data_IF_654562908128
#
_entry.id   IF_654562908128
#
_cell.length_a   1.000
_cell.length_b   1.000
_cell.length_c   1.000
_cell.angle_alpha   90.00
_cell.angle_beta   90.00
_cell.angle_gamma   90.00
#
_symmetry.space_group_name_H-M   'P 1'
#
loop_
_entity.id
_entity.type
_entity.pdbx_description
1 polymer ?
#
# COMPACT_ATOMS: atom_id res chain seq x y z
N UNK A 1 28.43 -45.66 73.17
CA UNK A 1 27.73 -47.52 73.09
C UNK A 1 27.61 -47.03 71.11
N UNK A 2 28.53 -48.44 70.91
CA UNK A 2 27.78 -49.40 69.61
C UNK A 2 27.70 -48.27 68.57
N UNK A 3 28.40 -48.87 67.94
CA UNK A 3 28.75 -48.99 66.07
C UNK A 3 27.92 -49.96 65.68
N UNK A 4 27.68 -49.96 64.36
CA UNK A 4 28.33 -50.46 63.26
C UNK A 4 28.10 -50.71 61.73
N UNK A 5 29.01 -49.82 60.40
CA UNK A 5 29.40 -50.47 59.79
C UNK A 5 28.41 -50.40 58.53
N UNK A 6 28.04 -49.98 57.27
CA UNK A 6 29.71 -50.38 56.39
C UNK A 6 28.75 -50.09 55.05
N UNK A 7 30.39 -49.61 54.31
CA UNK A 7 30.45 -50.43 52.93
C UNK A 7 30.07 -48.79 51.79
N UNK A 8 30.23 -48.62 50.76
CA UNK A 8 31.91 -48.52 50.10
C UNK A 8 31.81 -47.00 49.09
N UNK A 9 33.25 -46.48 49.14
CA UNK A 9 34.10 -45.64 48.74
C UNK A 9 33.92 -45.64 47.12
N UNK A 10 33.66 -45.01 46.64
CA UNK A 10 34.65 -44.65 44.95
C UNK A 10 35.32 -43.85 44.68
N UNK A 11 36.86 -43.64 44.70
CA UNK A 11 37.63 -42.49 44.10
C UNK A 11 37.31 -42.41 42.78
N UNK A 12 37.28 -41.26 41.68
CA UNK A 12 38.59 -40.80 41.13
C UNK A 12 38.51 -39.60 40.35
N UNK A 13 39.50 -38.93 40.50
CA UNK A 13 39.74 -37.61 39.43
C UNK A 13 38.82 -36.34 38.62
N UNK A 14 38.83 -35.68 38.86
CA UNK A 14 39.49 -34.38 38.67
C UNK A 14 40.48 -33.92 37.22
N UNK A 15 39.29 -32.83 36.02
CA UNK A 15 39.67 -31.96 35.35
C UNK A 15 38.78 -31.16 35.73
N UNK A 16 39.99 -30.26 35.86
CA UNK A 16 39.46 -28.05 35.75
C UNK A 16 39.77 -27.87 34.87
N UNK A 17 38.51 -27.97 33.65
CA UNK A 17 39.25 -27.02 32.25
C UNK A 17 38.48 -25.49 32.60
N UNK A 18 39.13 -24.97 32.54
CA UNK A 18 38.51 -23.42 32.83
C UNK A 18 37.79 -23.22 30.97
N UNK A 19 36.60 -23.33 31.23
CA UNK A 19 35.94 -22.71 29.98
C UNK A 19 36.33 -21.36 30.07
N UNK A 20 37.63 -20.54 29.51
CA UNK A 20 37.22 -19.19 28.80
C UNK A 20 35.94 -18.71 28.31
N UNK A 21 35.17 -17.66 28.76
CA UNK A 21 34.19 -17.74 28.11
C UNK A 21 35.27 -16.18 27.20
N UNK A 22 35.30 -16.68 25.97
CA UNK A 22 35.89 -16.27 24.71
C UNK A 22 34.30 -15.12 24.80
N UNK A 23 34.83 -13.89 25.08
CA UNK A 23 33.61 -12.76 24.20
C UNK A 23 34.11 -13.05 22.90
N UNK A 24 33.27 -13.88 22.08
CA UNK A 24 33.24 -14.15 20.63
C UNK A 24 32.37 -13.07 20.32
N UNK A 25 32.30 -11.83 19.82
CA UNK A 25 31.02 -11.35 19.16
C UNK A 25 30.57 -11.83 17.83
N UNK A 26 29.56 -12.55 17.89
CA UNK A 26 28.45 -12.38 16.85
C UNK A 26 28.21 -11.10 16.07
N UNK A 27 28.44 -11.56 14.98
CA UNK A 27 28.27 -10.39 13.67
C UNK A 27 26.50 -11.22 13.50
N UNK A 28 25.77 -9.92 14.10
CA UNK A 28 24.02 -11.01 13.96
C UNK A 28 24.42 -10.41 12.60
N UNK A 29 23.51 -11.95 11.78
CA UNK A 29 23.68 -11.89 10.57
C UNK A 29 22.10 -11.28 10.27
N UNK A 30 21.79 -10.12 9.84
CA UNK A 30 21.04 -9.41 9.16
C UNK A 30 19.60 -10.50 8.92
N UNK A 31 18.02 -10.37 9.01
CA UNK A 31 17.64 -10.89 8.46
C UNK A 31 17.41 -10.35 7.16
N UNK A 32 16.22 -11.06 6.17
CA UNK A 32 16.18 -10.03 4.84
C UNK A 32 15.29 -9.33 5.25
N UNK A 33 14.30 -8.61 5.59
CA UNK A 33 13.71 -8.02 6.38
C UNK A 33 14.78 -6.83 6.46
N UNK A 34 15.62 -7.09 7.70
CA UNK A 34 16.69 -6.04 8.10
C UNK A 34 17.41 -5.58 7.01
N UNK A 35 17.70 -6.68 6.32
CA UNK A 35 18.73 -6.25 5.12
C UNK A 35 18.10 -5.08 3.90
N UNK A 36 16.89 -5.32 3.57
CA UNK A 36 15.84 -4.97 3.28
C UNK A 36 15.73 -3.41 3.06
N UNK A 37 15.47 -3.03 4.70
CA UNK A 37 15.58 -1.75 5.37
C UNK A 37 16.93 -0.70 4.87
N UNK A 38 17.75 -1.73 5.37
CA UNK A 38 19.24 -1.17 5.37
C UNK A 38 19.75 -0.67 4.05
N UNK A 39 19.41 -1.46 2.83
CA UNK A 39 19.35 -1.53 1.33
C UNK A 39 18.50 0.09 0.95
N UNK A 40 17.14 -0.30 1.59
CA UNK A 40 16.34 1.11 1.04
C UNK A 40 16.63 2.27 1.55
N UNK A 41 16.98 2.48 3.17
CA UNK A 41 17.47 3.21 4.02
C UNK A 41 18.98 4.18 2.70
N UNK A 42 19.89 3.72 2.55
CA UNK A 42 20.90 3.77 1.84
C UNK A 42 20.69 4.43 0.75
N UNK A 43 19.86 3.37 0.01
CA UNK A 43 19.31 3.95 -1.28
C UNK A 43 18.53 4.72 -1.70
N UNK A 44 17.52 5.22 -0.57
CA UNK A 44 16.78 6.77 -0.79
C UNK A 44 17.63 8.09 -0.74
N UNK A 45 18.27 7.62 0.53
CA UNK A 45 19.47 8.97 1.06
C UNK A 45 20.56 9.09 -0.08
N UNK A 46 20.95 8.61 -0.78
CA UNK A 46 21.94 7.97 -1.38
C UNK A 46 21.74 8.89 -2.76
N UNK A 47 20.40 8.50 -3.67
CA UNK A 47 19.33 9.15 -4.26
C UNK A 47 18.90 10.48 -4.00
N UNK A 48 18.57 11.15 -2.95
CA UNK A 48 18.69 12.37 -2.66
C UNK A 48 19.73 13.53 -2.61
N UNK A 49 20.87 12.69 -2.09
CA UNK A 49 21.93 13.45 -2.20
C UNK A 49 22.92 13.60 -3.65
N UNK A 50 22.41 12.75 -4.43
CA UNK A 50 23.22 12.52 -6.05
C UNK A 50 22.46 13.80 -6.73
N UNK A 51 20.81 13.57 -6.39
CA UNK A 51 19.80 14.59 -7.26
C UNK A 51 20.16 15.91 -6.72
N UNK A 52 20.66 16.56 -5.33
CA UNK A 52 20.52 17.33 -4.96
C UNK A 52 22.05 18.34 -5.39
N UNK A 53 23.18 17.62 -5.75
CA UNK A 53 24.15 18.25 -6.73
C UNK A 53 24.14 19.13 -7.78
N UNK A 54 24.05 20.43 -7.71
CA UNK A 54 24.25 21.29 -8.23
C UNK A 54 25.01 20.93 -10.24
N UNK A 55 24.22 21.34 -11.17
CA UNK A 55 24.73 20.61 -12.43
C UNK A 55 24.89 21.89 -13.40
N UNK A 56 25.69 22.13 -14.00
CA UNK A 56 25.20 23.44 -15.20
C UNK A 56 25.17 22.42 -16.83
N UNK A 57 24.46 21.60 -16.50
CA UNK A 57 24.51 20.77 -18.20
C UNK A 57 22.64 21.49 -18.47
N UNK A 58 22.26 21.00 -19.77
CA UNK A 58 20.95 20.89 -20.46
C UNK A 58 20.15 20.65 -19.32
N UNK A 59 18.69 20.65 -19.59
CA UNK A 59 17.47 20.12 -19.00
C UNK A 59 17.59 18.66 -19.54
N UNK A 60 17.85 18.00 -20.84
CA UNK A 60 17.77 17.03 -21.26
C UNK A 60 18.98 16.27 -19.87
N UNK A 61 20.18 16.62 -19.73
CA UNK A 61 21.30 15.59 -19.03
C UNK A 61 20.89 15.97 -18.30
N UNK A 62 20.25 17.11 -17.75
CA UNK A 62 19.15 16.85 -15.86
C UNK A 62 18.74 15.62 -16.37
N UNK A 63 17.55 15.20 -16.86
CA UNK A 63 16.61 14.51 -16.79
C UNK A 63 17.25 12.80 -17.19
N UNK A 64 18.33 12.86 -18.15
CA UNK A 64 19.42 11.37 -17.95
C UNK A 64 19.83 11.64 -16.65
N UNK A 65 20.29 12.26 -15.86
CA UNK A 65 20.97 11.91 -14.73
C UNK A 65 19.98 11.65 -13.77
N UNK A 66 18.97 12.28 -13.71
CA UNK A 66 17.89 11.60 -12.47
C UNK A 66 17.30 10.57 -13.06
N UNK A 67 17.09 10.19 -14.04
CA UNK A 67 16.53 8.37 -14.54
C UNK A 67 17.18 7.60 -14.13
N UNK A 68 18.90 7.66 -14.73
CA UNK A 68 19.81 6.79 -14.00
C UNK A 68 20.11 6.83 -12.71
N UNK A 69 19.88 7.83 -11.72
CA UNK A 69 20.13 7.99 -10.49
C UNK A 69 19.07 7.19 -9.66
N UNK A 70 17.37 7.20 -10.55
CA UNK A 70 16.34 6.04 -10.21
C UNK A 70 16.25 4.70 -10.30
N UNK A 71 16.97 4.35 -11.76
CA UNK A 71 17.35 2.71 -12.13
C UNK A 71 18.30 2.30 -11.05
N UNK A 72 19.59 3.13 -10.72
CA UNK A 72 20.16 2.57 -9.55
C UNK A 72 19.73 2.39 -8.04
N UNK A 73 19.04 3.30 -7.87
CA UNK A 73 17.83 2.57 -6.95
C UNK A 73 17.02 1.70 -7.31
N UNK A 74 16.43 1.67 -7.72
CA UNK A 74 15.56 0.87 -8.25
C UNK A 74 16.09 -0.69 -8.42
N UNK A 75 17.58 -1.19 -8.89
CA UNK A 75 18.02 -1.97 -9.12
C UNK A 75 18.47 -2.48 -7.72
N UNK A 76 19.43 -1.73 -6.89
CA UNK A 76 19.72 -1.87 -5.64
C UNK A 76 18.07 -2.70 -4.80
N UNK A 77 17.57 -2.41 -4.68
CA UNK A 77 15.80 -2.41 -3.99
C UNK A 77 15.62 -3.97 -4.88
N UNK A 78 15.40 -3.97 -5.82
CA UNK A 78 14.71 -5.22 -6.34
C UNK A 78 16.01 -6.43 -6.15
N UNK A 79 17.09 -6.53 -6.01
CA UNK A 79 18.23 -7.37 -5.46
C UNK A 79 17.70 -8.06 -4.56
N UNK A 80 17.06 -7.28 -3.70
CA UNK A 80 16.92 -7.47 -1.92
C UNK A 80 15.04 -8.01 -1.54
N UNK A 81 14.50 -7.91 -2.77
CA UNK A 81 12.94 -7.77 -2.28
C UNK A 81 12.64 -9.17 -2.50
N UNK A 82 13.51 -10.45 -2.97
CA UNK A 82 13.03 -11.83 -2.27
C UNK A 82 13.35 -12.34 -1.15
N UNK A 83 14.32 -11.76 -0.37
CA UNK A 83 14.31 -11.93 1.26
C UNK A 83 13.47 -11.43 2.23
N UNK A 84 12.20 -10.60 1.33
CA UNK A 84 11.32 -10.32 2.09
C UNK A 84 10.59 -10.69 3.16
N UNK A 85 10.15 -11.35 4.40
CA UNK A 85 9.33 -12.31 4.32
C UNK A 85 8.08 -11.45 5.33
N UNK A 86 8.14 -10.61 5.95
CA UNK A 86 6.72 -9.35 6.14
C UNK A 86 6.16 -8.75 4.88
N UNK A 87 4.80 -9.29 4.91
CA UNK A 87 4.06 -9.10 3.64
C UNK A 87 3.75 -8.02 2.99
N UNK A 88 3.62 -6.77 4.45
CA UNK A 88 3.32 -5.51 4.50
C UNK A 88 4.81 -4.89 4.48
N UNK A 89 6.08 -5.11 4.64
CA UNK A 89 6.79 -4.61 3.86
C UNK A 89 7.62 -4.66 2.58
N UNK A 90 6.97 -6.30 2.05
CA UNK A 90 7.21 -6.33 0.82
C UNK A 90 6.26 -5.78 -0.15
N UNK A 91 4.98 -5.59 -0.05
CA UNK A 91 4.16 -4.93 -0.57
C UNK A 91 4.28 -2.96 -0.80
N UNK A 92 4.94 -2.78 0.51
CA UNK A 92 5.54 -1.23 0.78
C UNK A 92 6.97 -1.14 -0.55
N UNK A 93 7.60 -2.22 -0.55
CA UNK A 93 8.66 -2.11 -1.15
C UNK A 93 8.59 -2.27 -2.83
N UNK A 94 7.46 -3.18 -3.18
CA UNK A 94 7.02 -3.48 -4.46
C UNK A 94 6.10 -1.72 -5.17
N UNK A 95 5.15 -1.43 -4.53
CA UNK A 95 4.76 0.17 -4.54
C UNK A 95 5.65 1.18 -4.81
N UNK A 96 6.94 1.11 -4.02
CA UNK A 96 7.49 1.91 -4.08
C UNK A 96 8.27 1.53 -5.20
N UNK A 97 8.76 0.53 -5.20
CA UNK A 97 9.68 0.50 -6.57
C UNK A 97 9.26 0.64 -8.36
N UNK A 98 7.36 0.36 -7.89
CA UNK A 98 6.51 0.70 -8.91
C UNK A 98 6.66 2.37 -9.14
N UNK A 99 6.30 2.79 -8.36
CA UNK A 99 6.23 4.52 -8.20
C UNK A 99 7.72 4.77 -8.75
N UNK A 100 8.67 4.56 -7.91
CA UNK A 100 10.12 4.73 -8.88
C UNK A 100 9.79 4.54 -10.35
N UNK A 101 9.24 3.12 -10.98
CA UNK A 101 9.29 3.27 -12.38
C UNK A 101 8.21 4.21 -13.24
N UNK A 102 7.39 4.73 -12.72
CA UNK A 102 6.31 5.30 -13.55
C UNK A 102 6.58 6.58 -12.88
N UNK A 103 7.83 7.10 -12.13
CA UNK A 103 8.62 8.49 -12.01
C UNK A 103 9.45 8.61 -13.41
N UNK A 104 10.37 7.29 -13.39
CA UNK A 104 11.08 7.28 -14.40
C UNK A 104 9.99 7.38 -16.54
N UNK A 105 8.91 6.69 -16.33
CA UNK A 105 8.22 7.19 -17.22
C UNK A 105 8.08 8.23 -17.56
N UNK A 106 7.30 9.27 -16.34
CA UNK A 106 7.23 10.70 -16.36
C UNK A 106 8.20 11.61 -17.37
N UNK A 107 9.29 11.69 -16.88
CA UNK A 107 10.68 11.62 -17.23
C UNK A 107 10.68 11.66 -18.67
N UNK A 108 11.01 10.32 -19.41
CA UNK A 108 10.57 10.01 -20.79
C UNK A 108 10.14 10.46 -21.82
N UNK A 109 8.58 10.72 -21.36
CA UNK A 109 7.56 11.41 -22.08
C UNK A 109 7.60 13.07 -22.30
N UNK A 110 7.09 13.32 -23.35
CA UNK A 110 6.92 14.66 -23.79
C UNK A 110 5.49 14.80 -24.02
N UNK A 111 4.88 13.83 -23.72
CA UNK A 111 3.23 14.02 -24.00
C UNK A 111 2.43 14.78 -22.19
N UNK A 112 2.14 15.78 -22.30
CA UNK A 112 2.09 16.33 -20.78
C UNK A 112 0.77 15.61 -20.43
N UNK A 113 -0.22 14.92 -21.30
CA UNK A 113 -1.29 14.35 -20.52
C UNK A 113 -0.48 12.76 -19.14
N UNK A 114 0.26 11.81 -20.89
CA UNK A 114 0.88 10.78 -20.08
C UNK A 114 1.95 11.04 -18.76
N UNK A 115 2.77 12.39 -18.67
CA UNK A 115 3.66 12.71 -18.01
C UNK A 115 2.52 13.33 -16.76
N UNK A 116 1.77 13.51 -16.62
CA UNK A 116 0.79 14.06 -15.73
C UNK A 116 0.38 12.60 -14.93
N UNK A 117 -0.36 11.67 -15.81
CA UNK A 117 -0.75 9.96 -15.40
C UNK A 117 0.57 9.18 -14.50
N UNK A 118 1.55 9.36 -15.49
CA UNK A 118 2.59 9.21 -14.70
C UNK A 118 3.36 9.55 -13.60
N UNK A 119 3.31 10.15 -13.34
CA UNK A 119 3.43 11.55 -12.08
C UNK A 119 2.71 11.34 -11.07
N UNK A 120 1.00 11.13 -11.00
CA UNK A 120 -0.13 10.64 -10.32
C UNK A 120 0.44 9.51 -9.65
N UNK A 121 0.36 8.69 -10.40
CA UNK A 121 0.88 6.84 -10.36
C UNK A 121 2.14 6.98 -9.31
N UNK A 122 2.97 7.67 -10.01
CA UNK A 122 4.46 7.37 -9.07
C UNK A 122 4.28 8.08 -7.74
N UNK A 123 3.39 8.94 -7.52
CA UNK A 123 2.84 9.63 -6.07
C UNK A 123 1.81 9.15 -5.12
N UNK A 124 1.47 8.54 -5.92
CA UNK A 124 -0.09 7.27 -5.12
C UNK A 124 0.38 6.45 -5.06
N UNK A 125 1.66 5.32 -5.22
CA UNK A 125 2.45 4.23 -4.63
C UNK A 125 3.43 4.66 -3.86
N UNK A 126 4.57 5.61 -4.33
CA UNK A 126 5.98 5.84 -3.79
C UNK A 126 5.66 6.51 -2.53
N UNK A 127 4.94 7.77 -2.37
CA UNK A 127 5.05 8.47 -0.97
C UNK A 127 4.19 7.46 0.10
N UNK A 128 3.21 6.93 -0.20
CA UNK A 128 2.86 6.46 1.14
C UNK A 128 3.41 5.50 1.51
N UNK A 129 3.82 4.55 0.55
CA UNK A 129 5.11 3.42 0.80
C UNK A 129 6.56 4.11 1.41
N UNK A 130 7.44 5.22 0.87
CA UNK A 130 8.30 6.01 1.63
C UNK A 130 7.62 6.45 3.20
N UNK A 131 7.10 6.95 3.70
CA UNK A 131 6.27 7.38 4.60
C UNK A 131 5.63 6.01 5.96
N UNK A 132 5.31 4.86 5.16
CA UNK A 132 5.52 3.95 5.64
C UNK A 132 6.94 2.84 5.68
N UNK A 133 7.79 3.35 5.00
CA UNK A 133 9.25 2.53 5.53
C UNK A 133 9.51 3.65 6.85
N UNK A 134 9.46 4.75 6.67
CA UNK A 134 9.91 5.80 8.18
C UNK A 134 9.42 5.85 8.77
N UNK A 135 8.13 5.32 9.14
CA UNK A 135 7.22 5.31 10.44
C UNK A 135 7.08 4.21 11.28
N UNK A 136 7.22 2.94 10.10
CA UNK A 136 6.76 1.24 10.81
C UNK A 136 7.97 0.72 10.67
N UNK A 137 8.64 0.84 10.07
CA UNK A 137 9.98 -0.05 9.72
C UNK A 137 11.46 0.99 9.79
N UNK A 138 11.33 1.99 10.65
CA UNK A 138 12.55 2.95 11.23
C UNK A 138 13.35 3.45 10.36
N UNK A 139 13.14 3.24 8.84
CA UNK A 139 13.96 3.59 8.03
C UNK A 139 14.56 5.06 8.12
N UNK A 140 15.69 5.73 8.12
CA UNK A 140 16.82 6.93 8.71
C UNK A 140 16.47 7.92 7.23
N UNK A 141 16.12 9.61 7.38
CA UNK A 141 16.45 10.08 6.52
C UNK A 141 17.58 11.25 7.04
N UNK A 142 18.83 11.02 6.33
CA UNK A 142 19.72 11.66 6.90
C UNK A 142 19.02 13.51 7.04
N UNK A 143 19.98 13.85 8.15
CA UNK A 143 19.21 15.42 8.34
C UNK A 143 19.15 16.27 7.08
N UNK A 144 20.31 15.93 6.07
CA UNK A 144 20.53 17.46 5.60
C UNK A 144 18.97 16.86 4.06
N UNK A 145 18.58 15.64 4.19
CA UNK A 145 16.96 15.71 3.86
C UNK A 145 15.77 15.54 4.26
N UNK A 146 16.03 16.07 5.80
CA UNK A 146 14.94 16.24 6.77
C UNK A 146 13.63 16.98 5.70
N UNK A 147 14.01 18.00 5.59
CA UNK A 147 12.86 19.05 5.03
C UNK A 147 11.99 18.41 3.53
N UNK A 148 13.13 17.73 2.43
CA UNK A 148 12.37 17.16 1.81
C UNK A 148 11.38 16.01 1.95
N UNK A 149 11.75 15.09 2.73
CA UNK A 149 10.97 14.31 3.51
C UNK A 149 9.46 14.80 4.54
N UNK A 150 9.73 15.95 5.08
CA UNK A 150 8.32 16.67 5.76
C UNK A 150 7.56 16.78 4.36
N UNK A 151 7.94 17.63 3.36
CA UNK A 151 6.85 18.23 2.21
C UNK A 151 6.56 16.88 1.83
N UNK A 152 7.49 15.98 1.61
CA UNK A 152 6.92 14.68 0.78
C UNK A 152 5.92 13.63 1.63
N UNK A 153 5.53 13.81 3.43
CA UNK A 153 5.28 13.32 4.29
C UNK A 153 4.01 14.04 4.36
N UNK A 154 3.93 14.97 4.09
CA UNK A 154 2.64 16.05 4.12
C UNK A 154 1.57 15.24 3.09
N UNK A 155 2.22 15.94 1.59
CA UNK A 155 1.62 14.64 0.62
C UNK A 155 1.23 13.80 0.59
N UNK A 156 2.30 12.56 1.09
CA UNK A 156 2.17 11.53 1.54
C UNK A 156 0.63 11.01 2.49
N UNK A 157 0.30 11.89 3.52
CA UNK A 157 -0.75 11.88 4.52
C UNK A 157 -1.94 11.98 3.72
N UNK A 158 -2.06 13.14 2.49
CA UNK A 158 -3.08 13.17 2.13
C UNK A 158 -3.53 11.93 1.14
N UNK A 159 -2.21 11.70 -0.03
CA UNK A 159 -2.48 10.50 -0.96
C UNK A 159 -2.90 9.12 -0.30
N UNK A 160 -2.46 9.17 0.91
CA UNK A 160 -2.61 7.64 1.40
C UNK A 160 -4.10 7.43 2.39
N UNK A 161 -4.43 8.79 2.87
CA UNK A 161 -6.13 9.20 3.08
C UNK A 161 -6.78 8.92 1.88
N UNK A 162 -7.00 9.28 0.26
CA UNK A 162 -7.60 9.20 -0.65
C UNK A 162 -7.42 8.26 -1.12
N UNK A 163 -5.93 7.06 -0.98
CA UNK A 163 -6.36 5.60 -1.49
C UNK A 163 -7.07 5.18 -1.03
N UNK A 164 -6.88 5.00 0.98
CA UNK A 164 -7.57 4.22 1.52
C UNK A 164 -9.19 4.56 1.59
N UNK A 165 -9.67 5.92 1.02
CA UNK A 165 -10.71 5.82 1.19
C UNK A 165 -11.57 5.08 -0.41
N UNK A 166 -10.30 5.68 -1.49
CA UNK A 166 -11.42 4.81 -2.66
C UNK A 166 -11.16 3.21 -2.64
N UNK A 167 -10.15 2.51 -1.91
CA UNK A 167 -9.81 1.48 -1.23
C UNK A 167 -11.16 0.67 -0.68
N UNK A 168 -12.04 1.24 0.05
CA UNK A 168 -12.57 0.77 0.98
C UNK A 168 -14.51 0.98 -0.06
N UNK A 169 -14.18 2.40 -0.77
CA UNK A 169 -15.31 2.68 -1.65
C UNK A 169 -15.32 1.42 -2.67
N UNK A 170 -14.26 1.31 -3.27
CA UNK A 170 -14.26 -0.10 -4.58
C UNK A 170 -14.68 -1.28 -3.34
N UNK A 171 -14.24 -1.60 -2.38
CA UNK A 171 -14.88 -2.68 -1.50
C UNK A 171 -16.17 -2.41 -1.17
N UNK A 172 -16.77 -1.36 -0.58
CA UNK A 172 -17.87 -1.38 -0.20
C UNK A 172 -19.01 -1.52 -1.60
N UNK A 173 -18.96 -0.92 -2.62
CA UNK A 173 -19.54 -1.21 -4.02
C UNK A 173 -19.67 -2.81 -4.53
N UNK A 174 -18.55 -3.68 -4.22
CA UNK A 174 -18.82 -5.21 -3.75
C UNK A 174 -19.89 -5.88 -2.91
N UNK A 175 -19.84 -5.17 -1.84
CA UNK A 175 -20.76 -5.79 -0.92
C UNK A 175 -22.20 -5.28 -0.73
N UNK A 176 -22.41 -4.32 -1.76
CA UNK A 176 -23.78 -3.74 -2.03
C UNK A 176 -24.91 -5.08 -2.58
N UNK A 177 -25.65 -5.88 -2.00
CA UNK A 177 -26.38 -6.81 -2.44
C UNK A 177 -27.86 -6.46 -2.38
N UNK A 178 -28.78 -6.13 -3.68
CA UNK A 178 -29.31 -5.43 -3.91
C UNK A 178 -30.67 -6.69 -4.37
N UNK A 179 -31.80 -6.48 -3.23
CA UNK A 179 -32.94 -7.46 -2.73
C UNK A 179 -33.71 -6.80 -3.73
N UNK A 180 -34.64 -7.63 -4.37
CA UNK A 180 -35.45 -7.27 -5.18
C UNK A 180 -37.01 -7.51 -4.40
N UNK A 181 -37.47 -6.40 -4.37
CA UNK A 181 -38.96 -5.66 -3.35
C UNK A 181 -40.38 -5.99 -3.90
N UNK A 182 -40.07 -5.61 -5.21
CA UNK A 182 -42.00 -5.74 -5.72
C UNK A 182 -41.98 -5.28 -7.90
N UNK A 183 -42.25 -6.27 -8.18
CA UNK A 183 -42.77 -5.87 -9.39
C UNK A 183 -43.93 -5.08 -9.80
N UNK A 184 -44.24 -3.96 -9.73
CA UNK A 184 -45.63 -3.19 -10.41
C UNK A 184 -45.27 -2.60 -10.98
N UNK A 185 -46.17 -2.68 -12.35
CA UNK A 185 -46.37 -2.03 -13.38
C UNK A 185 -44.99 -1.88 -14.60
N UNK A 186 -44.60 -3.18 -14.48
CA UNK A 186 -43.00 -3.44 -15.33
C UNK A 186 -42.21 -2.67 -14.70
N UNK A 187 -41.75 -1.98 -13.75
CA UNK A 187 -40.58 -2.02 -13.12
C UNK A 187 -40.36 -2.79 -11.97
N UNK A 188 -39.00 -3.18 -12.11
CA UNK A 188 -38.27 -3.83 -11.09
C UNK A 188 -37.96 -3.04 -9.86
N UNK A 189 -38.11 -3.10 -8.44
CA UNK A 189 -37.57 -2.41 -7.62
C UNK A 189 -36.14 -3.14 -6.97
N UNK A 190 -35.49 -2.45 -6.74
CA UNK A 190 -34.34 -3.19 -6.26
C UNK A 190 -33.94 -2.08 -5.09
N UNK A 191 -33.53 -2.71 -3.54
CA UNK A 191 -32.86 -2.11 -2.74
C UNK A 191 -32.22 -2.62 -1.82
N UNK A 192 -30.90 -1.90 -1.35
CA UNK A 192 -30.58 -2.25 -0.09
C UNK A 192 -30.41 -1.35 0.52
N UNK A 193 -29.42 -1.73 1.83
CA UNK A 193 -28.74 -1.00 2.76
C UNK A 193 -27.79 -0.86 3.20
N UNK A 194 -26.83 0.00 2.70
CA UNK A 194 -25.48 0.43 3.29
C UNK A 194 -25.10 0.86 4.83
N UNK A 195 -23.45 0.41 5.03
CA UNK A 195 -23.36 1.31 6.44
C UNK A 195 -21.91 1.62 5.92
N UNK A 196 -21.51 3.07 6.51
CA UNK A 196 -20.27 3.30 6.10
C UNK A 196 -19.41 2.80 7.55
N UNK A 197 -18.62 2.06 7.18
CA UNK A 197 -17.64 0.73 8.28
C UNK A 197 -16.20 1.30 8.36
N UNK A 198 -15.90 2.51 7.58
CA UNK A 198 -14.65 3.01 7.47
C UNK A 198 -14.78 3.97 8.48
N UNK A 199 -13.47 4.71 8.82
CA UNK A 199 -12.63 5.76 9.57
C UNK A 199 -12.96 7.45 8.77
N UNK A 200 -13.73 7.46 7.62
CA UNK A 200 -13.70 8.52 6.62
C UNK A 200 -15.12 8.97 6.53
N UNK A 201 -15.31 10.12 6.78
CA UNK A 201 -16.34 11.10 6.27
C UNK A 201 -16.74 11.33 4.95
N UNK A 202 -17.44 10.96 3.76
CA UNK A 202 -17.71 10.93 2.41
C UNK A 202 -18.40 12.29 2.24
N UNK A 203 -17.90 12.76 1.24
CA UNK A 203 -19.14 14.30 0.68
C UNK A 203 -19.72 13.15 -0.24
N UNK A 204 -18.91 12.25 -0.95
CA UNK A 204 -20.57 11.27 -1.70
C UNK A 204 -19.35 10.50 -2.57
N UNK A 205 -20.24 9.09 -2.44
CA UNK A 205 -19.50 8.22 -3.17
C UNK A 205 -20.18 7.75 -4.49
N UNK A 206 -20.03 7.82 -5.68
CA UNK A 206 -20.78 7.56 -6.91
C UNK A 206 -20.41 6.06 -7.08
N UNK A 207 -21.33 5.44 -7.89
CA UNK A 207 -21.36 4.15 -8.59
C UNK A 207 -22.04 3.89 -9.71
N UNK A 208 -21.46 3.23 -11.35
CA UNK A 208 -22.37 2.93 -12.02
C UNK A 208 -22.59 1.51 -11.86
N UNK A 209 -23.73 0.88 -12.54
CA UNK A 209 -24.38 -0.27 -12.31
C UNK A 209 -24.87 -0.44 -13.65
N UNK A 210 -24.40 -1.92 -13.97
CA UNK A 210 -25.23 -2.53 -15.42
C UNK A 210 -25.67 -3.96 -14.78
N UNK A 211 -27.38 -3.24 -15.58
CA UNK A 211 -27.96 -5.15 -15.55
C UNK A 211 -27.60 -5.91 -17.01
N UNK A 212 -27.06 -7.15 -16.27
CA UNK A 212 -26.99 -8.17 -17.68
C UNK A 212 -27.94 -8.90 -17.47
N UNK A 213 -28.05 -9.53 -18.52
CA UNK A 213 -29.26 -10.93 -19.13
C UNK A 213 -27.93 -12.19 -19.15
N UNK A 214 -28.90 -12.69 -19.16
CA UNK A 214 -28.00 -14.72 -18.93
C UNK A 214 -27.01 -14.58 -19.89
N UNK A 215 -26.83 -13.86 -21.19
CA UNK A 215 -25.91 -14.08 -22.39
C UNK A 215 -25.00 -12.78 -21.66
N UNK A 216 -25.35 -12.63 -20.97
CA UNK A 216 -24.32 -10.98 -20.80
C UNK A 216 -24.28 -9.66 -21.33
N UNK A 217 -25.29 -9.42 -21.99
CA UNK A 217 -25.82 -8.26 -22.40
C UNK A 217 -26.31 -7.01 -21.51
N UNK A 218 -26.14 -6.18 -21.32
CA UNK A 218 -25.87 -4.99 -20.91
C UNK A 218 -27.64 -4.61 -21.27
N UNK A 219 -29.21 -4.82 -20.78
CA UNK A 219 -29.81 -4.58 -20.86
C UNK A 219 -30.29 -3.30 -19.80
N UNK A 220 -29.81 -2.51 -19.22
CA UNK A 220 -29.78 -1.71 -18.60
C UNK A 220 -28.87 -1.01 -17.74
N UNK A 221 -28.74 0.63 -17.27
CA UNK A 221 -28.17 1.02 -16.76
C UNK A 221 -28.46 1.65 -15.43
N UNK A 222 -27.90 2.02 -14.00
CA UNK A 222 -28.36 2.88 -13.18
C UNK A 222 -27.30 3.33 -12.05
N UNK A 223 -27.48 4.06 -11.13
CA UNK A 223 -26.68 5.38 -10.57
C UNK A 223 -26.64 5.26 -9.24
N UNK A 224 -25.71 4.47 -8.43
CA UNK A 224 -25.74 4.89 -6.93
C UNK A 224 -25.05 6.18 -6.46
N UNK A 225 -25.68 6.58 -5.77
CA UNK A 225 -25.10 8.18 -4.85
C UNK A 225 -25.36 8.00 -3.16
N UNK A 226 -24.34 8.05 -2.64
CA UNK A 226 -24.10 8.13 -1.10
C UNK A 226 -23.95 8.96 -0.86
N UNK A 227 -24.41 10.43 -1.01
CA UNK A 227 -24.22 11.80 -0.37
C UNK A 227 -24.16 11.82 1.08
N UNK A 228 -23.08 12.76 1.45
CA UNK A 228 -22.98 13.29 3.10
C UNK A 228 -22.83 11.78 3.88
N UNK A 229 -22.19 10.65 3.65
CA UNK A 229 -21.97 9.11 4.15
C UNK A 229 -20.86 9.40 5.04
N UNK A 230 -21.33 9.86 6.46
CA UNK A 230 -20.61 10.03 7.35
C UNK A 230 -20.19 8.81 7.91
N UNK A 231 -19.13 8.53 9.02
CA UNK A 231 -18.63 7.24 9.74
C UNK A 231 -19.76 6.63 10.58
N UNK A 232 -19.98 5.42 10.08
CA UNK A 232 -21.17 4.99 11.05
C UNK A 232 -22.54 4.85 10.68
N UNK A 233 -22.90 5.99 9.69
CA UNK A 233 -23.54 6.33 8.91
C UNK A 233 -24.27 4.92 8.31
N UNK A 234 -25.91 4.31 8.04
CA UNK A 234 -26.16 3.58 7.32
C UNK A 234 -27.17 4.77 6.09
N UNK A 235 -27.20 4.68 4.99
CA UNK A 235 -28.35 5.01 4.00
C UNK A 235 -28.64 3.53 2.84
N UNK A 236 -29.97 3.95 2.53
CA UNK A 236 -30.99 3.02 1.99
C UNK A 236 -30.35 3.40 0.25
N UNK A 237 -30.07 2.38 -0.13
CA UNK A 237 -30.15 1.77 -1.58
C UNK A 237 -31.55 1.74 -2.27
N UNK A 238 -31.57 2.75 -3.46
CA UNK A 238 -32.82 2.33 -4.21
C UNK A 238 -32.54 2.65 -5.63
N UNK A 239 -32.96 1.41 -6.40
CA UNK A 239 -32.84 1.58 -7.86
C UNK A 239 -34.38 0.71 -8.31
N UNK A 240 -34.36 1.84 -9.52
CA UNK A 240 -35.61 1.35 -10.49
C UNK A 240 -35.19 0.89 -11.90
N UNK A 241 -35.51 -0.44 -12.23
CA UNK A 241 -34.94 -0.65 -13.40
C UNK A 241 -36.48 -0.77 -14.08
N UNK A 242 -36.43 -0.16 -15.87
CA UNK A 242 -38.04 -0.59 -16.14
C UNK A 242 -37.15 -1.14 -17.77
N UNK A 243 -37.10 -2.18 -17.63
CA UNK A 243 -37.43 -3.61 -18.36
C UNK A 243 -37.97 -4.40 -18.54
N UNK A 244 -38.88 -4.91 -19.64
CA UNK A 244 -39.53 -6.21 -19.82
C UNK A 244 -38.44 -7.33 -19.71
N UNK A 245 -36.91 -7.13 -19.74
CA UNK A 245 -36.11 -8.44 -19.90
C UNK A 245 -35.88 -8.42 -18.06
N UNK A 246 -35.55 -10.08 -18.41
CA UNK A 246 -35.21 -10.41 -16.74
C UNK A 246 -33.29 -10.27 -17.05
N UNK A 247 -32.84 -9.39 -15.90
CA UNK A 247 -31.42 -9.19 -15.43
C UNK A 247 -31.23 -10.82 -14.62
N UNK A 248 -29.64 -10.96 -14.88
CA UNK A 248 -28.86 -12.29 -14.02
C UNK A 248 -28.53 -11.79 -12.86
N UNK A 249 -27.96 -10.79 -13.65
CA UNK A 249 -26.42 -10.23 -13.40
C UNK A 249 -26.17 -8.54 -13.19
N UNK A 250 -25.78 -7.82 -11.71
CA UNK A 250 -25.72 -6.33 -11.11
C UNK A 250 -24.33 -6.31 -11.26
N UNK A 251 -23.84 -5.25 -11.98
CA UNK A 251 -22.24 -5.33 -11.75
C UNK A 251 -22.49 -3.59 -11.47
N UNK A 252 -21.66 -3.79 -10.21
CA UNK A 252 -21.34 -2.16 -9.47
C UNK A 252 -19.81 -1.68 -9.70
N UNK A 253 -19.53 -0.61 -10.31
CA UNK A 253 -18.43 -0.39 -10.63
C UNK A 253 -18.33 0.90 -9.77
N UNK A 254 -17.41 1.41 -8.96
CA UNK A 254 -17.27 3.10 -8.10
C UNK A 254 -16.66 3.94 -9.49
N UNK A 255 -17.41 5.10 -9.29
CA UNK A 255 -17.20 5.87 -10.52
C UNK A 255 -16.58 7.18 -10.01
N UNK A 256 -16.90 7.65 -8.50
CA UNK A 256 -15.86 8.72 -7.98
C UNK A 256 -16.57 8.64 -6.69
N UNK A 257 -15.21 9.11 -5.98
CA UNK A 257 -15.35 9.42 -4.62
C UNK A 257 -14.43 10.59 -3.79
N UNK A 258 -15.63 10.79 -3.45
CA UNK A 258 -15.18 12.27 -2.26
C UNK A 258 -15.18 12.18 -0.98
N UNK A 259 -13.53 12.73 0.11
CA UNK A 259 -13.50 12.28 1.27
C UNK A 259 -13.84 13.97 1.97
N UNK A 260 -14.56 14.42 3.05
CA UNK A 260 -14.51 15.80 3.64
C UNK A 260 -13.17 15.69 4.24
N UNK A 261 -12.46 16.79 4.02
CA UNK A 261 -11.44 17.49 4.48
C UNK A 261 -11.60 18.22 6.13
#
# INVERSE_FOLDING_TARGET
MMNFKKITTLFLAGVISMSLVACGGEKETLTGNQKFINVFEKSVNARWTEQDKPTKTSDEEKTKKNVAILEKEIKSLEENLSGIDDPVLKKNAEDYIEGAKQQIESMKTNDYKLKDDYQQKSDALRKPSLMSMVETYGVKINSEHEQIYKDFKAQATVIDKENKSRTYAEELGTQIKLEKVTEEYGSIKLESVVENTSDFDFESISYNVQYKDADGVVIGTDFIYLNQFSKGQKQKVELMLFSDKAFETILITLDDVYIKN
#
